data_IF_432838349151
#
_entry.id   IF_432838349151
#
_cell.length_a   1.000
_cell.length_b   1.000
_cell.length_c   1.000
_cell.angle_alpha   90.00
_cell.angle_beta   90.00
_cell.angle_gamma   90.00
#
_symmetry.space_group_name_H-M   'P 1'
#
loop_
_entity.id
_entity.type
_entity.pdbx_description
1 polymer ?
#
# COMPACT_ATOMS: atom_id res chain seq x y z
N UNK A 1 63.36 -38.82 24.03
CA UNK A 1 62.96 -39.08 22.72
C UNK A 1 62.11 -37.83 22.41
N UNK A 2 62.57 -36.31 21.62
CA UNK A 2 61.56 -35.34 22.12
C UNK A 2 60.73 -34.98 20.69
N UNK A 3 59.40 -35.99 20.59
CA UNK A 3 58.42 -34.79 20.03
C UNK A 3 58.18 -33.86 20.18
N UNK A 4 58.40 -32.90 18.64
CA UNK A 4 58.05 -31.82 18.45
C UNK A 4 56.65 -31.46 18.30
N UNK A 5 55.78 -31.09 18.48
CA UNK A 5 54.38 -30.83 18.55
C UNK A 5 54.47 -29.63 17.70
N UNK A 6 53.47 -29.73 16.42
CA UNK A 6 53.84 -28.23 15.63
C UNK A 6 52.27 -27.97 15.69
N UNK A 7 51.97 -27.14 16.55
CA UNK A 7 50.75 -26.32 16.60
C UNK A 7 50.28 -25.38 15.20
N UNK A 8 49.62 -25.62 14.55
CA UNK A 8 48.99 -25.00 13.26
C UNK A 8 47.61 -24.22 13.53
N UNK A 9 47.91 -22.89 14.08
CA UNK A 9 46.85 -21.83 14.12
C UNK A 9 46.66 -21.53 13.13
N UNK A 10 45.71 -22.46 12.39
CA UNK A 10 44.56 -21.44 11.09
C UNK A 10 43.63 -21.03 11.80
N UNK A 11 44.25 -19.63 11.30
CA UNK A 11 43.65 -17.88 11.35
C UNK A 11 42.47 -18.10 10.27
N UNK A 12 41.26 -18.28 10.99
CA UNK A 12 39.77 -18.04 10.58
C UNK A 12 39.60 -16.61 10.18
N UNK A 13 39.73 -16.70 8.93
CA UNK A 13 39.39 -15.32 8.49
C UNK A 13 38.04 -15.15 7.94
N UNK A 14 36.54 -15.15 9.07
CA UNK A 14 35.60 -14.90 8.65
C UNK A 14 35.11 -13.48 7.62
N UNK A 15 34.40 -13.56 6.55
CA UNK A 15 34.52 -12.52 5.52
C UNK A 15 33.15 -11.86 6.36
N UNK A 16 33.47 -10.51 7.21
CA UNK A 16 32.21 -9.60 7.07
C UNK A 16 31.34 -9.66 6.09
N UNK A 17 30.13 -9.99 5.86
CA UNK A 17 29.30 -9.45 4.74
C UNK A 17 28.94 -8.02 5.68
N UNK A 18 29.10 -7.04 4.97
CA UNK A 18 28.73 -6.24 5.27
C UNK A 18 26.85 -6.23 4.62
N UNK A 19 26.25 -5.84 5.76
CA UNK A 19 25.05 -5.94 5.58
C UNK A 19 24.30 -4.61 4.89
N UNK A 20 24.19 -4.92 3.47
CA UNK A 20 23.43 -3.47 2.63
C UNK A 20 22.53 -3.02 3.84
N UNK A 21 22.51 -1.51 4.69
CA UNK A 21 21.84 -0.85 4.77
C UNK A 21 20.65 -0.59 3.42
N UNK A 22 19.36 -0.73 4.13
CA UNK A 22 18.36 -0.89 3.08
C UNK A 22 18.41 0.51 3.07
N UNK A 23 18.63 0.81 1.76
CA UNK A 23 18.23 2.40 1.30
C UNK A 23 16.81 2.84 1.14
N UNK A 24 16.92 3.84 2.14
CA UNK A 24 15.50 4.93 2.82
C UNK A 24 15.08 4.93 1.35
N UNK A 25 13.95 4.62 0.93
CA UNK A 25 13.22 4.83 0.15
C UNK A 25 12.11 6.17 0.54
N UNK A 26 12.21 7.42 -0.22
CA UNK A 26 11.40 8.54 -0.32
C UNK A 26 10.33 8.10 0.30
N UNK A 27 9.67 8.65 1.20
CA UNK A 27 8.55 8.41 1.61
C UNK A 27 7.51 8.68 0.72
N UNK A 28 6.63 7.85 0.34
CA UNK A 28 5.60 7.91 -0.43
C UNK A 28 4.68 8.78 -0.26
N UNK A 29 3.52 9.86 -1.14
CA UNK A 29 3.00 10.84 -0.59
C UNK A 29 1.67 10.02 -0.35
N UNK A 30 1.14 9.95 0.92
CA UNK A 30 0.33 8.90 1.43
C UNK A 30 -1.46 9.37 1.23
N UNK A 31 -1.34 10.75 1.38
CA UNK A 31 -2.40 11.66 0.66
C UNK A 31 -2.86 11.66 -1.01
N UNK A 32 -1.77 11.68 -1.66
CA UNK A 32 -1.99 11.64 -3.04
C UNK A 32 -2.54 10.44 -3.21
N UNK A 33 -1.70 9.30 -2.90
CA UNK A 33 -2.33 7.95 -3.00
C UNK A 33 -3.66 8.24 -2.51
N UNK A 34 -3.94 8.33 -1.33
CA UNK A 34 -5.33 8.02 -0.86
C UNK A 34 -6.18 9.05 -2.04
N UNK A 35 -6.09 10.36 -2.32
CA UNK A 35 -6.79 11.15 -3.44
C UNK A 35 -6.70 10.46 -4.07
N UNK A 36 -6.30 9.81 -4.91
CA UNK A 36 -6.26 9.80 -6.41
C UNK A 36 -7.11 8.07 -6.34
N UNK A 37 -7.28 7.11 -5.08
CA UNK A 37 -8.29 6.25 -4.77
C UNK A 37 -9.37 6.38 -5.21
N UNK A 38 -9.46 7.74 -3.84
CA UNK A 38 -11.13 8.70 -4.56
C UNK A 38 -11.49 8.83 -5.45
N UNK A 39 -10.64 9.46 -6.09
CA UNK A 39 -10.65 10.02 -7.43
C UNK A 39 -11.11 9.25 -8.44
N UNK A 40 -10.73 7.79 -8.44
CA UNK A 40 -10.99 6.98 -9.32
C UNK A 40 -12.06 6.23 -9.40
N UNK A 41 -12.68 6.21 -7.94
CA UNK A 41 -14.11 5.84 -7.62
C UNK A 41 -14.95 6.74 -8.22
N UNK A 42 -14.94 8.19 -8.03
CA UNK A 42 -15.84 9.38 -8.25
C UNK A 42 -15.86 9.68 -10.07
N UNK A 43 -15.03 8.53 -10.75
CA UNK A 43 -14.85 8.56 -12.06
C UNK A 43 -15.33 7.40 -12.81
N UNK A 44 -16.00 6.18 -12.27
CA UNK A 44 -16.44 5.64 -12.77
C UNK A 44 -17.97 5.61 -12.92
N UNK A 45 -17.72 5.62 -14.21
CA UNK A 45 -19.33 5.87 -15.17
C UNK A 45 -20.22 4.39 -14.75
N UNK A 46 -21.47 4.65 -15.05
CA UNK A 46 -22.20 3.63 -14.56
C UNK A 46 -22.16 2.53 -13.15
N UNK A 47 -21.60 3.04 -12.76
CA UNK A 47 -20.99 1.90 -11.17
C UNK A 47 -21.85 2.43 -10.10
N UNK A 48 -22.41 0.85 -9.88
CA UNK A 48 -23.11 1.24 -8.50
C UNK A 48 -22.35 0.73 -7.49
N UNK A 49 -21.98 1.49 -6.00
CA UNK A 49 -21.80 0.93 -5.10
C UNK A 49 -22.69 0.51 -3.94
N UNK A 50 -22.57 -0.35 -3.37
CA UNK A 50 -23.45 -1.20 -2.85
C UNK A 50 -22.62 -1.41 -1.41
N UNK A 51 -23.53 -0.82 -0.37
CA UNK A 51 -23.33 -0.38 1.32
C UNK A 51 -24.15 -0.66 1.79
N UNK A 52 -24.32 -1.47 2.69
CA UNK A 52 -25.22 -2.32 3.61
C UNK A 52 -26.60 -3.04 3.13
N UNK A 53 -26.46 -3.09 2.02
CA UNK A 53 -27.84 -3.46 0.90
C UNK A 53 -28.65 -1.78 0.17
N UNK A 54 -27.41 -1.30 0.38
CA UNK A 54 -28.15 0.29 0.12
C UNK A 54 -27.52 0.15 -1.26
N UNK A 55 -27.81 1.09 -2.68
CA UNK A 55 -27.12 1.22 -3.66
C UNK A 55 -26.60 2.88 -3.68
N UNK A 56 -25.57 3.01 -4.27
CA UNK A 56 -25.28 4.81 -3.99
C UNK A 56 -24.25 4.79 -5.66
N UNK A 57 -24.56 6.47 -5.69
CA UNK A 57 -23.82 6.69 -6.98
C UNK A 57 -22.18 6.84 -6.79
N UNK A 58 -21.27 7.01 -8.13
CA UNK A 58 -19.98 7.07 -7.85
C UNK A 58 -19.82 8.21 -6.95
N UNK A 59 -20.54 9.54 -7.20
CA UNK A 59 -20.10 10.51 -6.20
C UNK A 59 -20.53 10.75 -4.62
N UNK A 60 -21.68 9.19 -4.42
CA UNK A 60 -21.73 9.93 -2.67
C UNK A 60 -20.65 8.52 -2.69
N UNK A 61 -20.42 7.87 -3.23
CA UNK A 61 -19.30 6.92 -2.67
C UNK A 61 -18.19 7.53 -2.26
N UNK A 62 -17.70 8.24 -3.39
CA UNK A 62 -16.18 9.33 -3.56
C UNK A 62 -16.64 10.18 -2.11
N UNK A 63 -17.63 10.48 -1.73
CA UNK A 63 -18.09 11.91 -0.60
C UNK A 63 -17.88 10.95 0.49
N UNK A 64 -18.54 9.74 0.60
CA UNK A 64 -18.47 8.89 1.84
C UNK A 64 -17.07 8.61 2.47
N UNK A 65 -16.23 8.02 1.42
CA UNK A 65 -14.87 7.51 1.07
C UNK A 65 -14.10 8.95 2.00
N UNK A 66 -14.24 9.97 1.53
CA UNK A 66 -13.94 11.55 2.07
C UNK A 66 -14.04 11.48 3.70
N UNK A 67 -15.37 11.58 3.91
CA UNK A 67 -16.09 11.52 5.01
C UNK A 67 -15.08 10.54 6.54
N UNK A 68 -14.90 9.33 6.31
CA UNK A 68 -14.64 8.38 6.36
C UNK A 68 -13.24 8.03 6.83
N UNK A 69 -12.31 8.82 5.64
CA UNK A 69 -10.95 9.27 5.75
C UNK A 69 -10.84 10.30 6.88
N UNK A 70 -11.43 11.50 6.88
CA UNK A 70 -11.55 12.75 7.73
C UNK A 70 -11.75 12.01 8.96
N UNK A 71 -12.93 10.80 9.11
CA UNK A 71 -13.43 10.62 10.73
C UNK A 71 -12.15 9.65 11.47
N UNK A 72 -11.43 8.93 10.30
CA UNK A 72 -10.32 8.13 10.59
C UNK A 72 -8.82 8.54 10.51
N UNK A 73 -8.96 9.99 10.98
CA UNK A 73 -7.88 10.65 10.73
C UNK A 73 -6.62 10.33 11.46
N UNK A 74 -6.50 10.07 12.43
CA UNK A 74 -5.68 9.46 13.50
C UNK A 74 -5.45 7.83 13.65
N UNK A 75 -5.94 7.25 12.78
CA UNK A 75 -6.05 5.56 12.24
C UNK A 75 -5.22 5.12 11.00
N UNK A 76 -5.58 6.27 10.13
CA UNK A 76 -5.22 6.50 8.57
C UNK A 76 -4.32 6.84 8.20
N UNK A 77 -3.24 6.86 8.00
CA UNK A 77 -1.96 7.41 7.90
C UNK A 77 -1.18 6.80 6.49
N UNK A 78 -1.80 5.69 5.76
CA UNK A 78 -1.35 5.25 4.26
C UNK A 78 -2.46 4.71 3.53
N UNK A 79 -2.24 4.40 2.26
CA UNK A 79 -3.16 4.29 1.58
C UNK A 79 -3.57 2.85 1.66
N UNK A 80 -2.60 2.04 1.92
CA UNK A 80 -3.04 0.50 2.90
C UNK A 80 -4.46 0.27 3.49
N UNK A 81 -3.99 1.46 5.09
CA UNK A 81 -4.59 1.23 6.19
C UNK A 81 -5.94 2.06 5.57
N UNK A 82 -5.87 3.16 4.89
CA UNK A 82 -7.23 3.25 3.58
C UNK A 82 -7.76 2.80 2.90
N UNK A 83 -7.39 1.63 2.46
CA UNK A 83 -8.24 0.85 2.31
C UNK A 83 -8.86 -0.41 2.97
N UNK A 84 -8.45 -0.61 3.94
CA UNK A 84 -8.59 -1.42 5.25
C UNK A 84 -9.39 -0.43 6.33
N UNK A 85 -9.62 0.43 6.55
CA UNK A 85 -10.53 1.18 7.30
C UNK A 85 -11.91 1.53 6.83
N UNK A 86 -11.46 2.14 5.67
CA UNK A 86 -12.20 3.56 5.20
C UNK A 86 -13.17 2.31 3.87
N UNK A 87 -12.43 1.65 3.04
CA UNK A 87 -12.97 1.36 1.82
C UNK A 87 -13.49 -0.35 1.75
N UNK A 88 -13.33 -0.74 3.14
CA UNK A 88 -13.46 -2.68 3.01
C UNK A 88 -14.61 -2.78 3.10
N UNK A 89 -15.52 -2.39 4.54
CA UNK A 89 -16.52 -2.67 5.11
C UNK A 89 -17.15 -1.85 6.18
N UNK A 90 -18.40 -2.06 6.13
CA UNK A 90 -19.28 -1.22 7.18
C UNK A 90 -18.48 -1.21 8.39
N UNK A 91 -18.22 -0.08 9.02
CA UNK A 91 -17.92 0.48 10.56
C UNK A 91 -18.80 -0.43 11.64
N UNK A 92 -20.23 -0.08 11.32
CA UNK A 92 -21.52 -0.80 12.06
C UNK A 92 -22.04 -1.98 11.86
N UNK A 93 -21.65 -2.54 10.85
CA UNK A 93 -22.39 -3.77 10.42
C UNK A 93 -21.24 -5.02 10.55
N UNK A 94 -20.26 -4.39 9.54
CA UNK A 94 -18.86 -5.73 8.91
C UNK A 94 -19.36 -6.18 7.97
N UNK A 95 -20.94 -5.51 7.12
CA UNK A 95 -20.93 -5.83 5.93
C UNK A 95 -20.18 -5.76 5.38
N UNK A 96 -19.23 -6.59 4.28
CA UNK A 96 -18.44 -5.90 3.13
C UNK A 96 -18.99 -5.01 1.65
N UNK A 97 -18.32 -3.77 1.72
CA UNK A 97 -18.84 -2.75 0.10
C UNK A 97 -18.52 -3.74 -0.96
N UNK A 98 -19.48 -3.47 -1.96
CA UNK A 98 -19.27 -4.16 -3.34
C UNK A 98 -19.71 -3.01 -4.18
N UNK A 99 -18.76 -3.30 -5.31
CA UNK A 99 -19.05 -2.34 -6.59
C UNK A 99 -19.57 -3.57 -7.79
N UNK A 100 -20.68 -2.91 -8.25
CA UNK A 100 -21.61 -3.32 -9.69
C UNK A 100 -21.03 -2.11 -10.91
N UNK A 101 -20.21 -3.14 -11.75
CA UNK A 101 -20.19 -1.89 -12.69
C UNK A 101 -21.25 -2.38 -14.03
N UNK A 102 -20.79 -1.17 -14.82
CA UNK A 102 -22.48 -1.15 -15.82
C UNK A 102 -22.69 -2.50 -16.71
N UNK A 103 -21.65 -3.12 -16.84
CA UNK A 103 -21.76 -4.65 -17.93
C UNK A 103 -22.40 -5.34 -16.58
N UNK A 104 -22.66 -5.28 -15.15
CA UNK A 104 -23.33 -6.14 -14.38
C UNK A 104 -22.42 -6.54 -13.24
N UNK A 105 -21.40 -6.66 -13.99
CA UNK A 105 -20.58 -7.98 -12.61
C UNK A 105 -19.95 -7.08 -11.61
N UNK A 106 -19.88 -7.54 -10.71
CA UNK A 106 -19.54 -7.04 -9.43
C UNK A 106 -18.21 -7.57 -8.47
N UNK A 107 -17.32 -7.09 -7.74
CA UNK A 107 -16.25 -7.18 -7.13
C UNK A 107 -16.48 -6.39 -5.94
N UNK A 108 -15.58 -7.37 -4.89
CA UNK A 108 -15.29 -6.40 -3.62
C UNK A 108 -14.70 -5.37 -3.72
N UNK A 109 -14.98 -4.31 -2.93
CA UNK A 109 -14.62 -2.68 -3.04
C UNK A 109 -13.41 -2.56 -2.79
N UNK A 110 -12.71 -3.54 -1.51
CA UNK A 110 -11.57 -3.60 -1.59
C UNK A 110 -10.39 -3.95 -2.58
N UNK A 111 -10.60 -4.99 -3.46
CA UNK A 111 -9.79 -5.58 -4.33
C UNK A 111 -9.77 -4.74 -5.51
N UNK A 112 -10.97 -4.00 -5.83
CA UNK A 112 -10.67 -2.80 -6.88
C UNK A 112 -9.77 -1.32 -6.14
N UNK A 113 -9.82 -1.69 -5.10
CA UNK A 113 -8.73 -0.38 -4.72
C UNK A 113 -7.52 -0.92 -4.60
N UNK A 114 -6.98 -2.18 -4.38
CA UNK A 114 -6.06 -3.08 -4.05
C UNK A 114 -5.54 -2.64 -5.80
N UNK A 115 -6.42 -2.90 -6.63
CA UNK A 115 -5.71 -3.08 -7.96
C UNK A 115 -5.18 -1.44 -8.78
N UNK A 116 -6.29 -0.41 -8.63
CA UNK A 116 -6.50 0.87 -8.59
C UNK A 116 -4.70 1.55 -8.17
N UNK A 117 -4.74 1.10 -6.60
CA UNK A 117 -3.40 1.22 -5.70
C UNK A 117 -2.21 1.04 -6.52
N UNK A 118 -2.14 -0.49 -6.80
CA UNK A 118 -1.39 -0.97 -7.59
C UNK A 118 -1.36 0.36 -9.26
N UNK A 119 -2.10 0.16 -9.69
CA UNK A 119 -1.52 1.16 -11.20
C UNK A 119 -1.17 2.55 -10.73
N UNK A 120 -1.76 3.07 -9.33
CA UNK A 120 -1.34 4.51 -9.37
C UNK A 120 0.27 4.61 -8.87
N UNK A 121 0.38 3.45 -8.41
CA UNK A 121 2.30 3.22 -7.35
C UNK A 121 3.02 2.34 -9.14
N UNK A 122 2.32 2.20 -9.65
CA UNK A 122 3.42 1.79 -11.32
C UNK A 122 3.60 2.98 -12.00
N UNK A 123 2.67 4.22 -12.02
CA UNK A 123 2.25 5.20 -12.87
C UNK A 123 3.27 6.19 -11.52
N UNK A 124 3.57 6.20 -10.74
CA UNK A 124 4.21 7.02 -9.66
C UNK A 124 5.45 6.28 -9.18
N UNK A 125 6.40 5.57 -9.78
CA UNK A 125 7.15 4.87 -9.02
C UNK A 125 8.09 5.95 -7.63
N UNK A 126 8.29 5.48 -6.50
CA UNK A 126 9.14 6.41 -5.88
C UNK A 126 9.99 6.85 -5.98
N UNK A 127 10.42 7.64 -5.88
CA UNK A 127 11.71 8.54 -6.58
C UNK A 127 13.29 7.74 -5.75
N UNK A 128 14.02 6.71 -6.13
CA UNK A 128 14.86 6.17 -5.72
C UNK A 128 16.40 7.47 -5.29
N UNK A 129 16.75 7.90 -4.33
CA UNK A 129 17.66 8.09 -4.15
C UNK A 129 18.96 7.46 -5.05
N UNK A 130 19.60 8.74 -5.77
CA UNK A 130 20.52 8.47 -6.50
C UNK A 130 21.95 7.52 -5.49
N UNK A 131 22.96 6.70 -6.43
CA UNK A 131 23.49 6.16 -5.28
C UNK A 131 24.60 7.82 -5.00
N UNK A 132 25.03 7.52 -3.48
CA UNK A 132 25.63 8.94 -2.99
C UNK A 132 26.71 8.05 -4.22
N UNK A 133 27.59 9.47 -5.26
CA UNK A 133 28.90 9.56 -5.48
C UNK A 133 29.96 9.27 -4.90
N UNK A 134 30.76 8.08 -4.72
CA UNK A 134 31.84 8.39 -3.92
C UNK A 134 32.90 9.12 -4.55
N UNK A 135 33.39 9.82 -3.29
CA UNK A 135 34.05 10.66 -4.17
C UNK A 135 35.86 9.80 -4.12
N UNK A 136 36.28 9.93 -5.59
CA UNK A 136 37.68 9.14 -5.81
C UNK A 136 38.38 10.56 -5.17
#
# INVERSE_FOLDING_TARGET
MRALLMLLLAAWLAPMALAATPAASTPRNETARIEALIDAVGRLEGAVFIRNGSEHTAAEAASHLRLKWRNASRRVHTAEEFIGYCATASSMTGRKYRIRFADGHEVESADYFRAELRRYDAAHPAVRPAPASTPG
#
